data_IF_610617893753
#
_entry.id   IF_610617893753
#
_cell.length_a   1.000
_cell.length_b   1.000
_cell.length_c   1.000
_cell.angle_alpha   90.00
_cell.angle_beta   90.00
_cell.angle_gamma   90.00
#
_symmetry.space_group_name_H-M   'P 1'
#
loop_
_entity.id
_entity.type
_entity.pdbx_description
1 polymer ?
#
# COMPACT_ATOMS: atom_id res chain seq x y z
N UNK A 1 -5.04 10.07 -19.90
CA UNK A 1 -4.28 9.06 -21.06
C UNK A 1 -4.39 7.41 -20.36
N UNK A 2 -3.97 6.49 -21.53
CA UNK A 2 -3.91 5.24 -21.34
C UNK A 2 -2.32 5.00 -20.45
N UNK A 3 -1.85 4.43 -19.64
CA UNK A 3 -1.17 4.48 -18.68
C UNK A 3 -0.68 3.16 -17.93
N UNK A 4 0.11 2.70 -17.84
CA UNK A 4 0.63 1.30 -17.07
C UNK A 4 1.17 1.68 -15.52
N UNK A 5 0.80 1.36 -14.46
CA UNK A 5 0.65 1.34 -13.40
C UNK A 5 1.86 0.81 -12.52
N UNK A 6 2.75 1.14 -12.37
CA UNK A 6 3.91 0.20 -11.53
C UNK A 6 4.25 0.32 -10.09
N UNK A 7 4.96 -0.45 -9.27
CA UNK A 7 5.04 -0.41 -8.33
C UNK A 7 6.21 0.44 -7.87
N UNK A 8 7.04 0.48 -6.75
CA UNK A 8 8.59 1.15 -6.47
C UNK A 8 9.41 -0.38 -6.63
N UNK A 9 9.42 -1.24 -6.61
CA UNK A 9 10.15 -2.24 -6.36
C UNK A 9 10.98 -2.73 -7.07
N UNK A 10 11.34 -2.18 -8.84
CA UNK A 10 12.39 -1.68 -9.22
C UNK A 10 12.32 -3.78 -9.71
N UNK A 11 11.38 -4.18 -10.26
CA UNK A 11 11.30 -5.25 -10.54
C UNK A 11 10.21 -5.59 -11.66
N UNK A 12 10.48 -6.49 -12.65
CA UNK A 12 9.64 -6.85 -13.96
C UNK A 12 7.94 -6.92 -13.49
N UNK A 13 8.13 -7.83 -12.61
CA UNK A 13 6.80 -8.29 -12.39
C UNK A 13 5.87 -7.10 -11.23
N UNK A 14 6.46 -6.08 -10.61
CA UNK A 14 6.14 -5.01 -10.28
C UNK A 14 4.78 -4.18 -10.81
N UNK A 15 3.44 -4.91 -11.22
CA UNK A 15 2.89 -4.00 -12.03
C UNK A 15 1.52 -4.08 -11.13
N UNK A 16 1.04 -2.84 -10.96
CA UNK A 16 -0.43 -2.71 -9.93
C UNK A 16 -1.11 -2.82 -11.36
N UNK A 17 -0.78 -2.46 -12.31
CA UNK A 17 -2.13 -2.24 -13.56
C UNK A 17 -1.71 -2.29 -14.78
N UNK A 18 -1.76 -2.87 -15.74
CA UNK A 18 -1.09 -2.47 -16.97
C UNK A 18 -1.62 -2.05 -17.95
N UNK A 19 -3.14 -1.33 -17.84
CA UNK A 19 -3.69 -0.74 -18.27
C UNK A 19 -4.70 0.27 -17.50
N UNK A 20 -4.84 1.44 -17.23
CA UNK A 20 -5.54 2.30 -16.72
C UNK A 20 -5.91 3.71 -17.38
N UNK A 21 -6.99 4.49 -17.30
CA UNK A 21 -7.09 5.91 -17.48
C UNK A 21 -6.57 6.64 -16.12
N UNK A 22 -5.87 7.32 -16.23
CA UNK A 22 -5.40 8.32 -15.19
C UNK A 22 -5.44 9.53 -16.34
N UNK A 23 -5.93 10.73 -15.04
CA UNK A 23 -5.47 12.12 -14.98
C UNK A 23 -3.60 12.44 -15.29
N UNK A 24 -3.68 14.03 -15.73
CA UNK A 24 -2.08 14.20 -15.36
C UNK A 24 -1.92 14.16 -13.71
N UNK A 25 -0.79 13.55 -13.79
CA UNK A 25 -0.67 12.74 -12.48
C UNK A 25 0.45 13.68 -12.01
N UNK A 26 0.96 14.29 -10.82
CA UNK A 26 2.24 14.80 -10.25
C UNK A 26 2.97 14.05 -9.15
N UNK A 27 4.70 14.20 -9.15
CA UNK A 27 5.07 14.07 -7.94
C UNK A 27 4.77 14.80 -6.94
N UNK A 28 3.94 13.70 -6.07
CA UNK A 28 2.88 14.14 -4.74
C UNK A 28 1.38 14.17 -4.70
N UNK A 29 0.66 13.54 -5.43
CA UNK A 29 -0.45 13.66 -5.63
C UNK A 29 -0.93 11.99 -4.78
N UNK A 30 -1.80 11.76 -4.44
CA UNK A 30 -2.10 10.53 -3.92
C UNK A 30 -3.03 9.95 -4.96
N UNK A 31 -2.88 8.36 -4.92
CA UNK A 31 -3.53 7.53 -5.48
C UNK A 31 -3.97 6.48 -4.25
N UNK A 32 -5.48 6.26 -5.29
CA UNK A 32 -6.18 5.52 -4.05
C UNK A 32 -6.95 4.06 -5.16
N UNK A 33 -6.03 2.54 -4.51
CA UNK A 33 -5.95 1.13 -5.09
C UNK A 33 -7.47 1.23 -4.75
N UNK A 34 -8.32 0.50 -5.28
CA UNK A 34 -9.89 -0.18 -4.69
C UNK A 34 -10.27 -1.23 -5.70
N UNK A 35 -10.58 -2.01 -5.73
CA UNK A 35 -10.82 -3.07 -4.03
C UNK A 35 -9.54 -3.81 -3.31
N UNK A 36 -9.47 -3.56 -2.32
CA UNK A 36 -8.06 -4.02 -1.59
C UNK A 36 -8.12 -4.58 -0.54
N UNK A 37 -9.67 -4.92 0.09
CA UNK A 37 -9.98 -5.59 1.53
C UNK A 37 -10.14 -7.32 1.43
N UNK A 38 -9.79 -7.91 0.80
CA UNK A 38 -9.43 -9.21 0.53
C UNK A 38 -7.94 -9.40 -0.02
N UNK A 39 -6.93 -10.47 0.52
CA UNK A 39 -6.31 -10.95 -0.22
C UNK A 39 -4.85 -9.92 -0.23
N UNK A 40 -4.73 -8.90 0.23
CA UNK A 40 -3.84 -7.70 0.09
C UNK A 40 -3.37 -7.86 1.32
N UNK A 41 -3.62 -7.47 2.39
CA UNK A 41 -2.85 -7.62 4.02
C UNK A 41 -2.88 -8.92 4.23
N UNK A 42 -3.20 -10.20 3.78
CA UNK A 42 -2.86 -11.22 4.20
C UNK A 42 -1.63 -11.67 3.42
N UNK A 43 -1.41 -10.81 2.24
CA UNK A 43 -0.12 -11.77 1.20
C UNK A 43 0.60 -10.78 1.25
N UNK A 44 0.61 -9.34 2.06
CA UNK A 44 1.85 -8.43 1.88
C UNK A 44 2.92 -8.99 2.53
N UNK A 45 3.85 -8.64 2.27
CA UNK A 45 5.28 -9.01 2.58
C UNK A 45 6.11 -7.35 2.75
N UNK A 46 7.10 -7.67 3.71
CA UNK A 46 8.15 -6.15 3.87
C UNK A 46 9.24 -6.28 2.75
N UNK A 47 8.82 -6.20 1.76
CA UNK A 47 10.46 -5.83 0.90
C UNK A 47 9.84 -4.82 0.30
N UNK A 48 11.44 -3.76 0.98
CA UNK A 48 12.34 -3.03 0.02
C UNK A 48 11.90 -1.60 1.34
N UNK A 49 9.67 -1.97 1.57
CA UNK A 49 9.11 -0.84 2.34
C UNK A 49 8.82 -1.96 3.21
N UNK A 50 8.67 -0.96 4.49
CA UNK A 50 7.64 -1.41 6.03
C UNK A 50 5.84 -1.29 5.62
N UNK A 51 5.66 -2.39 6.20
CA UNK A 51 3.79 -2.41 6.45
C UNK A 51 3.67 -0.96 6.86
N UNK A 52 2.57 -0.61 6.14
CA UNK A 52 1.86 0.74 6.74
C UNK A 52 0.69 0.23 7.81
N UNK A 53 0.24 1.04 8.02
CA UNK A 53 -0.71 0.92 9.53
C UNK A 53 -2.28 1.13 8.59
N UNK A 54 -2.89 0.31 9.53
CA UNK A 54 -4.31 0.05 8.64
C UNK A 54 -5.28 0.74 10.28
N UNK A 55 -6.00 1.57 9.17
CA UNK A 55 -6.92 2.45 9.64
C UNK A 55 -8.40 1.94 9.72
N UNK A 56 -9.40 2.08 10.32
CA UNK A 56 -10.78 1.46 10.21
C UNK A 56 -11.25 2.62 10.62
N UNK A 57 -12.10 2.98 9.55
CA UNK A 57 -13.02 4.30 9.94
C UNK A 57 -14.49 3.57 10.40
N UNK A 58 -14.84 4.33 11.59
CA UNK A 58 -15.98 4.05 11.93
C UNK A 58 -17.63 4.47 11.25
N UNK A 59 -18.55 4.10 11.14
CA UNK A 59 -19.65 4.33 10.75
C UNK A 59 -20.48 5.86 11.35
N UNK A 60 -19.63 6.32 12.42
CA UNK A 60 -19.78 7.88 12.91
C UNK A 60 -18.75 8.45 12.50
N UNK A 61 -17.77 8.01 11.67
CA UNK A 61 -16.80 9.28 11.45
C UNK A 61 -15.38 9.46 12.37
N UNK A 62 -15.40 8.12 13.16
CA UNK A 62 -14.11 8.68 14.14
C UNK A 62 -13.09 7.52 12.83
N UNK A 63 -12.02 7.65 13.26
CA UNK A 63 -10.69 6.84 12.81
C UNK A 63 -10.51 6.10 13.81
N UNK A 64 -9.81 4.66 13.54
CA UNK A 64 -8.64 4.29 14.88
C UNK A 64 -8.28 3.38 13.92
N UNK A 65 -6.65 3.62 14.39
CA UNK A 65 -5.47 2.52 14.38
C UNK A 65 -5.67 1.49 14.63
N UNK A 66 -5.86 0.33 13.75
CA UNK A 66 -6.07 -1.35 13.91
C UNK A 66 -4.73 -2.27 13.24
N UNK A 67 -3.91 -1.11 13.26
CA UNK A 67 -2.74 -1.99 13.15
C UNK A 67 -1.39 -1.03 13.16
N UNK A 68 -0.29 -0.68 13.35
CA UNK A 68 0.46 0.51 13.63
C UNK A 68 1.12 -0.14 12.07
N UNK A 69 2.01 0.71 11.92
CA UNK A 69 3.05 1.10 10.58
C UNK A 69 3.86 0.39 11.47
N UNK A 70 4.93 -0.53 10.28
CA UNK A 70 6.24 -0.93 10.93
C UNK A 70 7.30 0.13 11.12
N UNK A 71 8.37 -0.43 11.76
CA UNK A 71 9.47 -0.09 11.62
C UNK A 71 10.89 -1.08 11.28
N UNK A 72 11.94 -1.00 10.88
CA UNK A 72 13.01 -1.82 10.84
C UNK A 72 12.98 -1.80 12.33
N UNK A 73 12.80 -1.50 13.59
CA UNK A 73 12.52 -2.17 15.09
C UNK A 73 12.08 -2.77 15.08
N UNK A 74 10.55 -2.95 14.66
CA UNK A 74 9.26 -4.15 14.13
C UNK A 74 9.76 -5.45 13.73
N UNK A 75 10.67 -5.28 13.13
CA UNK A 75 11.36 -6.44 11.81
C UNK A 75 12.55 -7.17 13.05
N UNK A 76 13.65 -6.08 13.92
CA UNK A 76 14.44 -6.80 14.59
C UNK A 76 13.90 -7.62 15.43
N UNK A 77 12.84 -6.87 15.85
CA UNK A 77 12.24 -7.86 17.36
C UNK A 77 11.38 -9.16 17.26
N UNK A 78 11.64 -9.22 15.73
CA UNK A 78 10.59 -10.49 15.79
C UNK A 78 12.26 -11.41 15.42
N UNK A 79 13.92 -11.43 15.69
CA UNK A 79 14.70 -12.09 15.32
C UNK A 79 15.49 -12.37 17.04
N UNK A 80 14.78 -11.41 17.51
CA UNK A 80 15.12 -11.39 19.45
C UNK A 80 14.46 -13.02 19.96
#
# INVERSE_FOLDING_TARGET
EDVTLFGPLCMNIDIVRDSCLLPSVKRGDALVLHPVGAYNVTQWMQFIEMRPAIVLVKENGDTKIIRNRETVDTLLQMEE
#
